data_IF_633144536307
#
_entry.id   IF_633144536307
#
_cell.length_a   1.000
_cell.length_b   1.000
_cell.length_c   1.000
_cell.angle_alpha   90.00
_cell.angle_beta   90.00
_cell.angle_gamma   90.00
#
_symmetry.space_group_name_H-M   'P 1'
#
loop_
_entity.id
_entity.type
_entity.pdbx_description
1 polymer ?
#
# COMPACT_ATOMS: atom_id res chain seq x y z
N UNK A 1 -4.57 -2.11 -14.38
CA UNK A 1 -3.54 -2.91 -13.77
C UNK A 1 -4.47 -4.01 -12.78
N UNK A 2 -4.13 -5.41 -13.33
CA UNK A 2 -4.41 -6.21 -12.43
C UNK A 2 -3.75 -6.08 -11.27
N UNK A 3 -4.17 -6.29 -10.09
CA UNK A 3 -3.94 -6.12 -8.30
C UNK A 3 -2.94 -7.08 -8.38
N UNK A 4 -2.99 -8.21 -9.52
CA UNK A 4 -1.87 -9.34 -9.18
C UNK A 4 -0.42 -8.60 -9.89
N UNK A 5 -0.48 -8.22 -10.65
CA UNK A 5 0.91 -7.83 -11.55
C UNK A 5 1.80 -6.89 -10.90
N UNK A 6 1.26 -6.12 -10.00
CA UNK A 6 2.20 -4.86 -9.15
C UNK A 6 2.54 -6.35 -7.79
N UNK A 7 1.44 -6.31 -7.21
CA UNK A 7 1.62 -7.01 -5.67
C UNK A 7 2.28 -8.40 -5.67
N UNK A 8 1.70 -9.27 -6.68
CA UNK A 8 2.52 -10.60 -6.89
C UNK A 8 3.80 -10.76 -6.33
N UNK A 9 4.62 -9.79 -7.24
CA UNK A 9 6.25 -9.93 -7.31
C UNK A 9 6.57 -9.06 -5.51
N UNK A 10 5.98 -8.49 -5.12
CA UNK A 10 6.37 -7.97 -4.02
C UNK A 10 5.90 -8.66 -2.36
N UNK A 11 4.80 -9.54 -2.97
CA UNK A 11 4.18 -10.43 -1.80
C UNK A 11 5.42 -11.09 -0.88
N UNK A 12 6.47 -11.96 -1.33
CA UNK A 12 7.04 -13.03 -0.74
C UNK A 12 8.12 -11.59 0.41
N UNK A 13 8.48 -10.20 -0.30
CA UNK A 13 9.09 -9.61 0.86
C UNK A 13 8.60 -8.91 1.75
N UNK A 14 7.23 -8.29 1.31
CA UNK A 14 6.40 -7.71 2.56
C UNK A 14 5.90 -8.96 3.58
N UNK A 15 6.01 -10.23 3.23
CA UNK A 15 5.53 -10.84 3.74
C UNK A 15 6.53 -11.58 5.01
N UNK A 16 7.85 -11.71 4.21
CA UNK A 16 8.98 -11.68 5.25
C UNK A 16 9.46 -10.61 6.00
N UNK A 17 9.13 -9.28 5.65
CA UNK A 17 9.64 -8.06 6.39
C UNK A 17 8.66 -8.00 7.96
N UNK A 18 7.47 -8.67 7.57
CA UNK A 18 6.13 -8.55 8.66
C UNK A 18 6.40 -10.05 9.23
N UNK A 19 6.87 -10.83 9.13
CA UNK A 19 7.33 -12.25 9.98
C UNK A 19 8.72 -11.86 10.50
N UNK A 20 9.26 -10.87 10.34
CA UNK A 20 10.69 -10.49 10.83
C UNK A 20 10.44 -9.93 12.41
N UNK A 21 9.41 -8.77 12.27
CA UNK A 21 9.04 -8.02 13.14
C UNK A 21 7.78 -8.47 14.53
N UNK A 22 6.88 -9.14 14.06
CA UNK A 22 5.85 -9.81 14.51
C UNK A 22 6.03 -11.53 15.09
N UNK A 23 8.00 -11.72 15.16
CA UNK A 23 8.44 -12.73 16.06
C UNK A 23 8.94 -12.27 17.64
N UNK A 24 8.63 -10.79 17.51
CA UNK A 24 9.31 -10.66 18.70
C UNK A 24 7.86 -10.26 19.87
N UNK A 25 7.06 -9.67 19.15
CA UNK A 25 5.43 -8.91 19.87
C UNK A 25 4.62 -8.88 18.56
N UNK A 26 3.58 -8.67 19.01
CA UNK A 26 2.75 -8.20 18.07
C UNK A 26 2.67 -6.86 17.71
N UNK A 27 2.63 -6.35 16.30
CA UNK A 27 2.72 -5.53 15.56
C UNK A 27 1.49 -4.62 15.12
N UNK A 28 1.21 -3.44 14.64
CA UNK A 28 0.42 -2.91 13.80
C UNK A 28 1.44 -2.67 12.41
N UNK A 29 0.55 -3.01 11.00
CA UNK A 29 0.98 -2.51 9.63
C UNK A 29 0.20 -1.42 8.72
N UNK A 30 0.67 -0.80 8.31
CA UNK A 30 -0.56 0.13 6.70
C UNK A 30 0.92 -0.19 5.86
N UNK A 31 0.00 -0.45 4.62
CA UNK A 31 0.44 -0.33 3.16
C UNK A 31 0.02 1.21 2.57
N UNK A 32 0.63 2.50 2.01
CA UNK A 32 0.74 3.34 1.56
C UNK A 32 1.51 3.29 -0.02
N UNK A 33 0.69 3.45 -1.15
CA UNK A 33 0.45 3.58 -2.44
C UNK A 33 1.25 4.94 -2.74
N UNK A 34 1.74 5.13 -3.47
CA UNK A 34 2.34 6.42 -3.84
C UNK A 34 1.94 6.30 -5.52
N UNK A 35 1.51 7.36 -5.87
CA UNK A 35 0.89 7.80 -6.79
C UNK A 35 0.72 9.16 -7.48
N UNK A 36 1.15 9.15 -9.18
CA UNK A 36 0.78 10.37 -9.71
C UNK A 36 -0.56 10.72 -10.62
N UNK A 37 -1.28 11.52 -10.33
CA UNK A 37 -3.00 11.81 -10.96
C UNK A 37 -2.81 12.66 -11.80
N UNK A 38 -3.39 12.86 -13.10
CA UNK A 38 -3.66 14.14 -13.59
C UNK A 38 -5.39 14.20 -13.94
N UNK A 39 -5.65 15.38 -14.16
CA UNK A 39 -6.92 15.98 -15.04
C UNK A 39 -7.11 15.77 -16.57
N UNK A 40 -7.82 14.78 -17.10
CA UNK A 40 -7.58 14.38 -18.28
C UNK A 40 -7.62 16.01 -19.17
N UNK A 41 -7.21 16.03 -20.25
CA UNK A 41 -6.86 17.52 -20.93
C UNK A 41 -6.77 18.60 -20.19
N UNK A 42 -6.05 18.39 -19.35
CA UNK A 42 -5.40 19.62 -18.62
C UNK A 42 -4.22 20.17 -18.48
N UNK A 43 -3.59 21.06 -19.09
CA UNK A 43 -1.72 20.76 -18.96
C UNK A 43 -1.48 21.07 -17.88
N UNK A 44 -0.49 20.58 -17.50
CA UNK A 44 0.71 20.36 -15.80
C UNK A 44 -0.32 20.29 -15.15
N UNK A 45 -1.29 19.08 -15.15
CA UNK A 45 -2.28 18.64 -13.60
C UNK A 45 -1.64 17.88 -13.19
N UNK A 46 -0.89 17.07 -13.07
CA UNK A 46 -0.08 15.97 -12.73
C UNK A 46 0.07 16.91 -11.31
N UNK A 47 -0.57 15.88 -10.29
CA UNK A 47 -0.12 15.98 -8.95
C UNK A 47 -0.21 14.36 -8.01
N UNK A 48 1.19 14.66 -7.18
CA UNK A 48 1.22 13.71 -6.21
C UNK A 48 0.41 13.20 -5.09
N UNK A 49 -0.24 12.11 -5.28
CA UNK A 49 -1.15 11.56 -4.58
C UNK A 49 -0.89 10.34 -3.39
N UNK A 50 -1.09 9.81 -2.32
CA UNK A 50 -0.99 8.72 -1.85
C UNK A 50 -2.37 8.30 -1.35
N UNK A 51 -2.57 7.00 -1.57
CA UNK A 51 -3.53 6.17 -0.33
C UNK A 51 -2.81 5.41 0.33
N UNK A 52 -3.89 5.19 1.48
CA UNK A 52 -3.09 4.69 2.29
C UNK A 52 -4.32 3.78 3.51
N UNK A 53 -3.79 2.61 3.84
CA UNK A 53 -4.72 1.93 4.78
C UNK A 53 -4.52 2.08 6.09
N UNK A 54 -5.65 1.81 6.91
CA UNK A 54 -5.97 1.61 8.19
C UNK A 54 -4.61 0.59 9.09
N UNK A 55 -4.13 0.81 10.04
CA UNK A 55 -3.00 -0.05 10.53
C UNK A 55 -4.21 -1.19 11.05
N UNK A 56 -3.43 -2.01 10.51
CA UNK A 56 -3.76 -3.67 10.91
C UNK A 56 -2.67 -4.38 12.02
N UNK A 57 -3.21 -4.77 12.81
CA UNK A 57 -2.98 -5.76 13.88
C UNK A 57 -2.50 -7.06 13.52
N UNK A 58 -1.06 -7.32 13.68
CA UNK A 58 -0.66 -8.70 13.50
C UNK A 58 -0.01 -9.75 14.36
N UNK A 59 -0.37 -10.64 14.49
CA UNK A 59 0.06 -11.73 15.59
C UNK A 59 1.27 -12.72 14.99
N UNK A 60 1.69 -13.22 15.83
CA UNK A 60 2.75 -14.34 15.33
C UNK A 60 2.17 -15.36 14.52
N UNK A 61 0.87 -15.84 15.08
CA UNK A 61 0.27 -17.08 14.94
C UNK A 61 -0.72 -16.44 13.71
N UNK A 62 -1.09 -15.10 13.21
CA UNK A 62 -2.18 -15.07 12.12
C UNK A 62 -1.73 -15.64 10.52
N UNK A 63 -2.02 -15.76 9.64
CA UNK A 63 -2.13 -15.91 8.36
C UNK A 63 -1.55 -14.22 7.92
N UNK A 64 -0.27 -13.79 7.87
CA UNK A 64 0.50 -12.99 7.57
C UNK A 64 0.09 -12.62 5.77
N UNK A 65 -0.24 -14.10 4.74
CA UNK A 65 -0.37 -13.56 3.41
C UNK A 65 -1.21 -13.02 2.99
N UNK A 66 -2.38 -13.81 3.83
CA UNK A 66 -4.10 -13.42 3.58
C UNK A 66 -4.17 -12.13 4.43
N UNK A 67 -3.71 -11.59 5.03
CA UNK A 67 -3.88 -10.35 5.79
C UNK A 67 -3.25 -8.86 4.63
N UNK A 68 -1.88 -9.44 4.05
CA UNK A 68 -1.32 -8.59 3.32
C UNK A 68 -2.15 -8.53 1.97
N UNK A 69 -2.99 -9.69 1.55
CA UNK A 69 -3.66 -9.89 0.53
C UNK A 69 -4.90 -8.89 0.18
N UNK A 70 -5.41 -8.56 1.65
CA UNK A 70 -6.26 -8.11 2.11
C UNK A 70 -6.24 -6.63 2.10
N UNK A 71 -5.66 -6.45 2.72
CA UNK A 71 -4.95 -5.04 3.34
C UNK A 71 -4.56 -4.05 1.66
N UNK A 72 -4.04 -4.85 0.65
CA UNK A 72 -3.91 -4.39 -0.54
C UNK A 72 -4.85 -4.25 -1.48
N UNK A 73 -5.89 -5.19 -1.86
CA UNK A 73 -7.53 -5.30 -1.77
C UNK A 73 -8.14 -3.71 -1.61
N UNK A 74 -7.71 -3.65 0.01
CA UNK A 74 -9.13 -2.43 0.37
C UNK A 74 -7.67 -1.37 -0.58
N UNK A 75 -6.95 -1.07 -0.37
CA UNK A 75 -6.05 -0.01 -0.94
C UNK A 75 -6.74 0.27 -2.45
N UNK A 76 -6.34 -0.51 -3.18
CA UNK A 76 -6.73 -0.79 -4.54
C UNK A 76 -8.49 -0.19 -4.37
N UNK A 77 -8.94 -0.57 -3.93
CA UNK A 77 -10.65 -0.23 -3.94
C UNK A 77 -10.69 1.30 -3.25
N UNK A 78 -9.91 1.96 -2.57
CA UNK A 78 -9.87 3.32 -2.51
C UNK A 78 -8.61 4.70 -3.53
N UNK A 79 -8.27 3.71 -4.02
CA UNK A 79 -7.74 3.98 -5.31
C UNK A 79 -8.91 4.30 -6.20
N UNK A 80 -9.30 3.43 -6.59
CA UNK A 80 -10.72 3.15 -7.56
C UNK A 80 -11.88 4.59 -7.32
N UNK A 81 -11.74 4.07 -6.11
CA UNK A 81 -13.19 5.30 -5.50
C UNK A 81 -12.36 6.72 -5.66
N UNK A 82 -11.69 6.63 -5.38
CA UNK A 82 -10.86 7.90 -6.14
C UNK A 82 -10.95 8.52 -7.34
N UNK A 83 -10.67 7.42 -7.96
CA UNK A 83 -10.97 8.24 -9.46
C UNK A 83 -12.90 8.19 -9.97
N UNK A 84 -13.71 7.12 -9.36
CA UNK A 84 -14.48 6.97 -10.03
C UNK A 84 -15.64 7.99 -9.34
N UNK A 85 -15.49 8.95 -8.02
CA UNK A 85 -16.09 10.11 -7.37
C UNK A 85 -16.57 11.35 -8.26
N UNK A 86 -15.85 11.55 -9.12
CA UNK A 86 -15.95 12.47 -10.32
C UNK A 86 -14.88 13.84 -9.80
N UNK A 87 -13.78 13.03 -9.26
CA UNK A 87 -12.40 14.44 -8.64
C UNK A 87 -12.23 14.80 -9.93
N UNK A 88 -12.28 14.46 -11.51
CA UNK A 88 -11.91 14.96 -12.68
C UNK A 88 -10.23 14.29 -12.82
N UNK A 89 -9.80 14.09 -11.55
CA UNK A 89 -8.54 13.31 -12.15
C UNK A 89 -8.41 11.40 -12.40
N UNK A 90 -7.29 11.20 -12.63
CA UNK A 90 -7.54 9.82 -13.29
C UNK A 90 -5.40 9.60 -13.11
N UNK A 91 -5.44 7.89 -12.67
CA UNK A 91 -4.55 7.79 -12.22
C UNK A 91 -3.05 8.16 -13.85
N UNK A 92 -2.33 8.34 -13.56
CA UNK A 92 -1.23 8.42 -14.54
C UNK A 92 -0.18 7.09 -14.25
N UNK A 93 0.09 7.19 -13.34
CA UNK A 93 1.69 5.81 -12.96
C UNK A 93 1.16 5.84 -11.30
N UNK A 94 1.59 4.36 -10.89
CA UNK A 94 2.03 4.41 -9.79
C UNK A 94 3.47 4.69 -9.56
N UNK A 95 3.69 5.38 -8.38
CA UNK A 95 5.20 5.39 -8.22
C UNK A 95 6.47 4.75 -6.94
N UNK A 96 5.25 4.14 -6.10
CA UNK A 96 5.41 3.38 -5.21
C UNK A 96 5.03 2.47 -4.58
N UNK A 97 5.26 2.44 -3.62
CA UNK A 97 4.49 1.41 -2.35
C UNK A 97 5.12 1.05 -1.10
N UNK A 98 5.27 2.03 -0.16
CA UNK A 98 5.38 2.01 0.93
C UNK A 98 5.01 1.25 2.36
N UNK A 99 5.56 0.10 2.89
CA UNK A 99 5.07 -0.30 4.19
C UNK A 99 5.53 -0.17 5.78
N UNK A 100 4.24 0.49 6.43
CA UNK A 100 4.91 1.17 7.88
C UNK A 100 4.37 -0.02 8.74
N UNK A 101 5.96 0.16 9.40
CA UNK A 101 5.38 -1.15 10.63
C UNK A 101 5.61 -0.28 12.19
N UNK A 102 4.51 -0.84 12.92
CA UNK A 102 4.33 0.04 14.22
C UNK A 102 4.62 -1.27 15.51
N UNK A 103 6.25 -0.59 16.17
CA UNK A 103 6.56 -1.26 16.60
C UNK A 103 5.71 -0.82 18.39
N UNK A 104 6.48 -0.72 19.22
CA UNK A 104 6.03 -0.73 20.85
C UNK A 104 7.02 0.78 20.82
N UNK A 105 8.09 1.01 20.07
CA UNK A 105 9.23 2.01 20.62
C UNK A 105 9.45 2.75 19.13
N UNK A 106 8.67 2.56 17.71
CA UNK A 106 9.54 3.19 16.70
C UNK A 106 8.62 3.03 15.74
N UNK A 107 7.94 3.79 14.97
CA UNK A 107 7.64 3.25 13.34
C UNK A 107 9.10 3.10 12.17
N UNK A 108 8.82 1.95 11.65
CA UNK A 108 9.93 1.55 10.44
C UNK A 108 8.81 1.62 9.44
N UNK A 109 9.98 2.08 8.48
CA UNK A 109 8.67 2.24 6.60
C UNK A 109 10.31 1.78 5.70
N UNK A 110 9.30 0.94 5.15
CA UNK A 110 10.06 0.31 4.08
C UNK A 110 9.34 0.65 2.90
N UNK A 111 10.53 0.92 1.72
CA UNK A 111 10.20 0.95 0.08
C UNK A 111 10.02 -0.27 -0.34
N UNK A 112 8.80 -0.71 -0.33
CA UNK A 112 9.09 -2.13 -0.98
C UNK A 112 8.64 -2.14 -3.01
N UNK A 113 8.65 -0.75 -3.16
CA UNK A 113 8.60 -1.19 -4.76
C UNK A 113 9.30 0.68 -5.01
N UNK A 114 9.77 0.51 -6.25
CA UNK A 114 9.75 2.10 -6.79
C UNK A 114 9.26 1.48 -8.55
N UNK A 115 8.49 2.42 -9.28
CA UNK A 115 8.07 2.58 -10.14
C UNK A 115 8.50 2.98 -11.80
#
# INVERSE_FOLDING_TARGET
MIYSDFLRPLMPELVNLLKTHVKKHAIKFNLKLEATCNRPNVPNSSENRAFKTSAVELYSDSDIRTIVERAYMKLMTEKDEYQSRGSGFTLESIDGLLLAVYTDEWIVVYRVANV
#
